data_IF_579940981974
#
_entry.id   IF_579940981974
#
_cell.length_a   1.000
_cell.length_b   1.000
_cell.length_c   1.000
_cell.angle_alpha   90.00
_cell.angle_beta   90.00
_cell.angle_gamma   90.00
#
_symmetry.space_group_name_H-M   'P 1'
#
loop_
_entity.id
_entity.type
_entity.pdbx_description
1 polymer ?
#
# COMPACT_ATOMS: atom_id res chain seq x y z
N UNK A 1 9.51 -39.00 -21.40
CA UNK A 1 10.05 -38.99 -20.31
C UNK A 1 10.16 -37.51 -19.85
N UNK A 2 9.54 -37.90 -18.47
CA UNK A 2 9.09 -36.17 -17.57
C UNK A 2 10.48 -36.31 -16.45
N UNK A 3 11.23 -35.74 -17.04
CA UNK A 3 12.46 -35.23 -15.75
C UNK A 3 12.57 -34.54 -14.66
N UNK A 4 11.33 -33.78 -14.27
CA UNK A 4 11.44 -33.02 -12.84
C UNK A 4 10.42 -33.97 -12.17
N UNK A 5 11.14 -35.33 -11.44
CA UNK A 5 10.94 -36.12 -10.22
C UNK A 5 10.07 -34.88 -9.37
N UNK A 6 8.45 -35.26 -9.25
CA UNK A 6 7.52 -34.52 -8.53
C UNK A 6 7.61 -35.31 -6.92
N UNK A 7 8.61 -34.99 -6.13
CA UNK A 7 9.22 -34.91 -5.14
C UNK A 7 8.17 -34.37 -4.32
N UNK A 8 7.05 -34.58 -4.02
CA UNK A 8 5.98 -33.79 -3.24
C UNK A 8 6.70 -34.00 -2.09
N UNK A 9 6.90 -32.63 -1.66
CA UNK A 9 7.50 -32.21 -0.28
C UNK A 9 6.22 -32.57 1.01
N UNK A 10 6.56 -32.95 1.92
CA UNK A 10 5.90 -33.56 3.41
C UNK A 10 5.18 -32.19 3.58
N UNK A 11 3.51 -32.06 4.05
CA UNK A 11 2.77 -31.24 4.14
C UNK A 11 3.35 -30.80 5.51
N UNK A 12 4.63 -29.32 5.91
CA UNK A 12 4.06 -29.03 6.40
C UNK A 12 3.24 -27.83 6.79
N UNK A 13 2.64 -27.60 7.13
CA UNK A 13 1.56 -26.89 8.09
C UNK A 13 1.72 -25.65 8.00
N UNK A 14 0.99 -24.50 7.06
CA UNK A 14 -0.30 -23.55 7.34
C UNK A 14 0.66 -23.17 9.36
N UNK A 15 1.56 -22.45 9.15
CA UNK A 15 2.24 -21.71 10.43
C UNK A 15 2.89 -20.41 9.87
N UNK A 16 2.62 -19.70 8.62
CA UNK A 16 3.26 -18.88 8.02
C UNK A 16 1.87 -18.12 7.68
N UNK A 17 0.92 -17.06 8.24
CA UNK A 17 0.22 -16.01 7.73
C UNK A 17 1.06 -15.33 6.36
N UNK A 18 0.77 -15.90 5.57
CA UNK A 18 1.26 -15.13 4.49
C UNK A 18 0.82 -13.93 4.55
N UNK A 19 1.77 -12.78 5.08
CA UNK A 19 0.86 -11.42 4.92
C UNK A 19 0.42 -11.10 3.80
N UNK A 20 -0.66 -11.07 3.15
CA UNK A 20 -1.30 -10.48 2.16
C UNK A 20 -1.17 -9.05 1.91
N UNK A 21 0.15 -9.28 0.73
CA UNK A 21 0.88 -8.31 0.46
C UNK A 21 -0.07 -8.04 -0.49
N UNK A 22 -0.64 -6.47 -0.27
CA UNK A 22 -1.91 -5.82 -1.27
C UNK A 22 -1.07 -5.81 -2.85
N UNK A 23 -1.78 -6.30 -3.42
CA UNK A 23 -1.56 -6.86 -5.01
C UNK A 23 -1.13 -5.98 -5.70
N UNK A 24 -0.95 -4.19 -5.16
CA UNK A 24 -0.31 -3.33 -6.37
C UNK A 24 0.45 -2.30 -5.17
N UNK A 25 1.88 -2.66 -5.27
CA UNK A 25 2.39 -1.91 -4.65
C UNK A 25 3.01 -0.58 -5.15
N UNK A 26 2.28 -0.53 -6.75
CA UNK A 26 2.79 0.69 -7.56
C UNK A 26 1.79 1.37 -7.80
N UNK A 27 1.67 2.74 -8.28
CA UNK A 27 0.54 3.40 -8.07
C UNK A 27 1.11 4.43 -9.46
N UNK A 28 0.45 4.61 -10.35
CA UNK A 28 0.45 4.92 -11.83
C UNK A 28 -0.28 6.89 -11.28
N UNK A 29 0.98 7.73 -11.66
CA UNK A 29 0.33 9.08 -11.86
C UNK A 29 -0.74 9.01 -13.09
N UNK A 30 -1.07 9.69 -13.09
CA UNK A 30 -2.61 10.10 -13.75
C UNK A 30 -2.09 11.40 -14.62
N UNK A 31 -1.46 11.96 -14.12
CA UNK A 31 -0.91 13.49 -15.42
C UNK A 31 0.68 12.81 -15.41
N UNK A 32 1.42 12.97 -15.16
CA UNK A 32 3.50 12.25 -15.29
C UNK A 32 3.12 11.39 -16.41
N UNK A 33 2.14 10.32 -15.45
CA UNK A 33 2.30 8.47 -16.28
C UNK A 33 3.62 7.81 -15.04
N UNK A 34 4.19 8.53 -14.69
CA UNK A 34 5.06 8.14 -13.37
C UNK A 34 4.68 6.68 -12.58
N UNK A 35 5.71 5.88 -12.35
CA UNK A 35 4.79 4.80 -11.18
C UNK A 35 5.34 4.94 -10.33
N UNK A 36 4.77 4.83 -9.21
CA UNK A 36 5.25 5.48 -7.91
C UNK A 36 4.76 4.26 -6.98
N UNK A 37 6.11 4.00 -5.87
CA UNK A 37 5.10 3.00 -5.09
C UNK A 37 4.78 3.36 -4.35
N UNK A 38 3.48 3.10 -3.45
CA UNK A 38 2.79 3.14 -2.73
C UNK A 38 2.85 3.56 -1.68
N UNK A 39 4.11 3.22 -0.07
CA UNK A 39 4.77 3.49 0.38
C UNK A 39 5.21 5.12 0.44
N UNK A 40 5.99 5.57 -0.68
CA UNK A 40 6.88 6.49 -0.59
C UNK A 40 5.30 7.61 -0.79
N UNK A 41 4.54 7.04 -1.63
CA UNK A 41 3.33 8.24 -1.97
C UNK A 41 2.51 8.57 -0.60
N UNK A 42 2.57 7.29 0.17
CA UNK A 42 1.55 7.54 1.58
C UNK A 42 2.46 8.15 2.64
N UNK A 43 4.54 8.00 2.40
CA UNK A 43 5.00 9.52 3.60
C UNK A 43 5.18 10.44 3.04
N UNK A 44 4.62 10.46 1.46
CA UNK A 44 4.54 12.09 0.93
C UNK A 44 3.32 12.80 0.84
N UNK A 45 2.21 12.18 1.90
CA UNK A 45 0.68 12.50 1.98
C UNK A 45 -0.12 12.34 0.67
N UNK A 46 0.13 11.37 -0.23
CA UNK A 46 -0.68 11.31 -1.09
C UNK A 46 0.12 12.23 -2.28
N UNK A 47 1.14 13.25 -2.42
CA UNK A 47 1.41 13.93 -3.44
C UNK A 47 2.49 13.21 -4.44
N UNK A 48 2.61 13.64 -5.76
CA UNK A 48 3.73 12.37 -6.46
C UNK A 48 5.20 13.38 -6.27
N UNK A 49 5.84 12.55 -5.73
CA UNK A 49 6.92 13.40 -5.73
C UNK A 49 7.58 14.08 -7.13
N UNK A 50 7.54 13.61 -8.00
CA UNK A 50 7.80 13.81 -9.68
C UNK A 50 7.00 15.23 -10.15
N UNK A 51 5.53 14.93 -10.09
CA UNK A 51 4.44 15.55 -10.79
C UNK A 51 3.98 17.22 -9.83
N UNK A 52 4.39 16.85 -8.53
CA UNK A 52 3.72 17.25 -7.39
C UNK A 52 2.15 17.27 -7.93
N UNK A 53 1.51 16.21 -8.28
CA UNK A 53 0.30 15.88 -8.37
C UNK A 53 -0.30 15.35 -7.11
N UNK A 54 -1.49 16.22 -6.56
CA UNK A 54 -2.37 15.91 -5.11
C UNK A 54 -2.96 14.33 -5.70
N UNK A 55 -2.96 13.62 -5.01
CA UNK A 55 -3.68 12.06 -5.47
C UNK A 55 -4.92 12.41 -4.49
N UNK A 56 -5.81 11.46 -4.42
CA UNK A 56 -6.87 11.34 -3.26
C UNK A 56 -6.73 10.52 -2.39
N UNK A 57 -6.48 11.64 -1.18
CA UNK A 57 -6.22 10.68 0.46
C UNK A 57 -7.46 10.25 0.86
N UNK A 58 -7.35 9.56 2.02
CA UNK A 58 -8.24 8.88 2.46
C UNK A 58 -8.85 9.65 3.69
N UNK A 59 -10.07 10.01 4.60
CA UNK A 59 -10.31 10.87 5.05
C UNK A 59 -9.68 10.86 6.55
N UNK A 60 -9.32 9.54 7.60
CA UNK A 60 -8.48 9.45 7.68
C UNK A 60 -6.87 9.66 8.10
N UNK A 61 -6.54 9.39 6.61
CA UNK A 61 -4.98 9.65 6.84
C UNK A 61 -4.58 11.23 6.70
N UNK A 62 -5.95 12.19 6.03
CA UNK A 62 -5.53 13.84 5.73
C UNK A 62 -5.73 13.96 7.82
N UNK A 63 -6.54 13.65 8.20
CA UNK A 63 -6.91 13.90 9.56
C UNK A 63 -6.24 13.69 10.39
N UNK A 64 -5.22 12.37 10.36
CA UNK A 64 -3.94 11.92 11.07
C UNK A 64 -2.73 12.98 10.94
N UNK A 65 -2.48 13.96 9.60
CA UNK A 65 -1.67 14.37 9.16
C UNK A 65 -2.14 15.70 9.22
N UNK A 66 -3.26 16.13 9.49
CA UNK A 66 -3.27 17.52 9.54
C UNK A 66 -3.73 18.00 11.15
N UNK A 67 -4.20 17.43 11.91
CA UNK A 67 -4.45 17.66 13.48
C UNK A 67 -2.88 17.39 14.23
N UNK A 68 -2.65 18.31 14.95
CA UNK A 68 -1.12 17.87 15.98
C UNK A 68 -1.50 16.68 16.75
N UNK A 69 0.21 15.66 16.45
CA UNK A 69 -0.29 14.32 17.26
C UNK A 69 -1.42 13.77 16.70
N UNK A 70 -2.02 14.11 15.54
CA UNK A 70 -3.34 13.37 15.33
C UNK A 70 -4.44 13.29 16.01
N UNK A 71 -4.60 14.18 16.74
CA UNK A 71 -5.18 14.17 18.10
C UNK A 71 -6.81 14.78 17.48
N UNK A 72 -7.82 13.63 17.37
CA UNK A 72 -9.25 14.37 16.89
C UNK A 72 -10.64 13.86 17.20
N UNK A 73 -11.60 14.69 17.46
CA UNK A 73 -12.17 13.74 17.84
C UNK A 73 -13.77 13.60 16.74
N UNK A 74 -14.15 12.80 16.44
CA UNK A 74 -15.69 12.05 15.50
C UNK A 74 -16.78 12.87 15.91
N UNK A 75 -17.25 13.83 14.89
CA UNK A 75 -18.49 14.16 15.21
C UNK A 75 -19.30 13.45 15.26
N UNK A 76 -20.26 12.32 15.76
CA UNK A 76 -21.42 12.21 15.00
C UNK A 76 -23.13 12.50 14.76
N UNK A 77 -23.28 12.20 13.49
CA UNK A 77 -24.67 12.86 13.82
C UNK A 77 -25.85 11.79 13.61
#
# INVERSE_FOLDING_TARGET
MNWINNIVRPKIRSFLNKKESPDNLWVKCPVSGEMVFYKDLEANQWVVPGSGHHMRIKARDRLGSFFDGGAYEELGF
#
